data_IF_350728609948
#
_entry.id   IF_350728609948
#
_cell.length_a   1.000
_cell.length_b   1.000
_cell.length_c   1.000
_cell.angle_alpha   90.00
_cell.angle_beta   90.00
_cell.angle_gamma   90.00
#
_symmetry.space_group_name_H-M   'P 1'
#
loop_
_entity.id
_entity.type
_entity.pdbx_description
1 polymer ?
#
# COMPACT_ATOMS: atom_id res chain seq x y z
N UNK A 1 -20.97 -55.23 -22.42
CA UNK A 1 -20.53 -55.12 -20.92
C UNK A 1 -20.23 -54.44 -19.95
N UNK A 2 -20.68 -53.54 -19.28
CA UNK A 2 -20.99 -53.66 -17.90
C UNK A 2 -19.50 -53.96 -17.47
N UNK A 3 -19.25 -52.91 -16.69
CA UNK A 3 -20.06 -52.66 -14.50
C UNK A 3 -19.71 -51.60 -14.06
N UNK A 4 -20.57 -50.77 -13.19
CA UNK A 4 -20.67 -50.35 -12.13
C UNK A 4 -19.56 -50.31 -11.17
N UNK A 5 -19.38 -49.24 -10.19
CA UNK A 5 -19.32 -49.07 -8.65
C UNK A 5 -18.23 -48.16 -8.39
N UNK A 6 -19.79 -47.08 -8.06
CA UNK A 6 -19.58 -46.54 -6.01
C UNK A 6 -18.16 -46.43 -5.46
N UNK A 7 -17.64 -45.00 -4.79
CA UNK A 7 -18.66 -44.31 -4.13
C UNK A 7 -17.63 -43.29 -3.47
N UNK A 8 -17.97 -41.93 -2.32
CA UNK A 8 -19.19 -41.96 -2.02
C UNK A 8 -19.24 -40.57 -1.64
N UNK A 9 -20.69 -39.63 -1.30
CA UNK A 9 -21.17 -38.41 -1.11
C UNK A 9 -20.40 -38.38 0.26
N UNK A 10 -20.29 -36.97 0.92
CA UNK A 10 -20.35 -36.19 2.27
C UNK A 10 -20.54 -34.78 1.88
N UNK A 11 -21.34 -34.53 2.70
CA UNK A 11 -22.67 -33.50 2.14
C UNK A 11 -21.93 -31.96 2.76
N UNK A 12 -22.07 -31.37 2.39
CA UNK A 12 -21.60 -29.66 2.81
C UNK A 12 -23.16 -29.14 2.79
N UNK A 13 -23.31 -28.46 4.09
CA UNK A 13 -24.68 -28.21 4.55
C UNK A 13 -24.79 -26.14 3.95
N UNK A 14 -25.91 -25.80 3.15
CA UNK A 14 -26.13 -24.29 2.73
C UNK A 14 -26.47 -23.68 4.22
N UNK A 15 -26.11 -22.67 4.77
CA UNK A 15 -26.62 -21.91 5.72
C UNK A 15 -27.47 -20.77 4.84
N UNK A 16 -28.51 -20.35 4.63
CA UNK A 16 -28.66 -18.87 4.07
C UNK A 16 -28.99 -17.99 5.22
N UNK A 17 -28.07 -17.15 4.86
CA UNK A 17 -27.93 -15.96 6.28
C UNK A 17 -29.30 -14.74 5.27
N UNK A 18 -30.47 -14.80 6.60
CA UNK A 18 -31.74 -14.11 5.93
C UNK A 18 -31.34 -12.61 6.16
N UNK A 19 -31.54 -11.53 4.79
CA UNK A 19 -31.42 -9.97 5.26
C UNK A 19 -32.89 -9.57 5.85
N UNK A 20 -33.03 -8.79 6.71
CA UNK A 20 -34.93 -8.41 7.11
C UNK A 20 -34.26 -7.28 6.72
N UNK A 21 -35.39 -7.14 5.83
CA UNK A 21 -35.90 -6.07 4.79
C UNK A 21 -37.02 -5.37 5.48
N UNK A 22 -36.85 -4.62 6.25
CA UNK A 22 -37.93 -3.52 7.27
C UNK A 22 -38.17 -2.07 6.62
N UNK A 23 -39.16 -2.37 5.89
CA UNK A 23 -40.08 -1.10 5.34
C UNK A 23 -41.11 -0.83 6.14
N UNK A 24 -41.49 -0.27 7.36
CA UNK A 24 -43.06 0.01 7.96
C UNK A 24 -42.75 0.24 9.32
N UNK A 25 -43.06 1.65 9.88
CA UNK A 25 -42.84 1.97 10.92
C UNK A 25 -42.32 2.75 11.31
N UNK A 26 -42.59 4.18 10.58
CA UNK A 26 -42.38 5.38 10.66
C UNK A 26 -44.03 5.96 11.19
N UNK A 27 -44.01 6.08 12.51
CA UNK A 27 -44.85 6.93 13.70
C UNK A 27 -45.36 6.34 14.75
N UNK A 28 -45.08 7.28 15.29
CA UNK A 28 -45.28 7.20 17.39
C UNK A 28 -44.03 6.82 18.10
N UNK A 29 -43.19 8.12 18.11
CA UNK A 29 -42.39 8.62 19.41
C UNK A 29 -41.63 9.67 19.18
N UNK A 30 -42.91 10.62 19.29
CA UNK A 30 -42.41 12.32 19.00
C UNK A 30 -43.28 12.87 20.69
N UNK A 31 -42.48 12.40 22.04
CA UNK A 31 -42.70 13.40 22.82
C UNK A 31 -41.60 13.08 24.48
N UNK A 32 -41.05 13.81 24.60
CA UNK A 32 -40.47 13.71 26.24
C UNK A 32 -39.10 13.10 25.73
N UNK A 33 -37.59 14.14 25.53
CA UNK A 33 -36.86 14.13 26.69
C UNK A 33 -36.07 15.28 26.15
N UNK A 34 -36.44 16.55 27.14
CA UNK A 34 -35.80 17.80 27.23
C UNK A 34 -34.85 17.19 28.21
N UNK A 35 -33.35 17.80 27.38
CA UNK A 35 -32.88 18.42 28.70
C UNK A 35 -31.27 17.51 28.35
N UNK A 36 -30.09 18.54 28.54
CA UNK A 36 -28.34 18.13 28.63
C UNK A 36 -27.79 17.77 27.50
N UNK A 37 -26.93 19.33 27.11
CA UNK A 37 -25.44 19.29 26.13
C UNK A 37 -26.06 19.59 24.66
N UNK A 38 -25.08 21.25 25.12
CA UNK A 38 -25.23 21.97 23.97
C UNK A 38 -23.46 21.48 23.87
N UNK A 39 -23.66 20.58 22.12
CA UNK A 39 -22.04 20.45 21.95
C UNK A 39 -21.71 21.46 20.95
N UNK A 40 -20.82 21.68 22.20
CA UNK A 40 -19.66 23.09 21.23
C UNK A 40 -18.72 22.42 20.22
N UNK A 41 -19.30 22.91 18.83
CA UNK A 41 -18.42 22.92 17.86
C UNK A 41 -16.85 23.55 18.43
N UNK A 42 -16.23 22.55 18.72
CA UNK A 42 -14.36 22.87 18.71
C UNK A 42 -13.58 23.04 17.34
N UNK A 43 -13.30 24.23 16.70
CA UNK A 43 -13.03 24.29 15.26
C UNK A 43 -11.21 23.35 15.47
N UNK A 44 -10.87 22.68 14.62
CA UNK A 44 -9.74 22.29 14.67
C UNK A 44 -8.56 23.42 14.25
N UNK A 45 -7.62 23.44 15.69
CA UNK A 45 -6.91 24.12 15.84
C UNK A 45 -6.02 24.25 14.60
N UNK A 46 -6.08 25.52 14.24
CA UNK A 46 -5.53 26.10 13.07
C UNK A 46 -4.14 25.76 12.51
N UNK A 47 -4.28 25.05 11.54
CA UNK A 47 -3.66 25.01 10.21
C UNK A 47 -2.37 26.40 10.07
N UNK A 48 -1.82 26.64 10.65
CA UNK A 48 -0.69 27.31 10.34
C UNK A 48 0.04 27.18 9.23
N UNK A 49 -0.68 27.62 7.78
CA UNK A 49 -0.33 28.11 6.76
C UNK A 49 1.09 28.98 6.97
N UNK A 50 2.44 28.45 6.67
CA UNK A 50 3.56 28.26 6.71
C UNK A 50 3.45 29.43 5.47
N UNK A 51 3.66 30.64 5.72
CA UNK A 51 3.59 31.81 4.83
C UNK A 51 5.37 32.00 4.38
N UNK A 52 5.21 31.01 3.17
CA UNK A 52 6.89 30.98 2.15
C UNK A 52 6.83 32.24 1.60
N UNK A 53 7.11 33.38 2.18
CA UNK A 53 7.76 34.82 1.93
C UNK A 53 9.55 34.88 2.04
N UNK A 54 9.26 34.07 1.02
CA UNK A 54 11.28 33.64 0.96
C UNK A 54 11.29 34.25 -0.65
N UNK A 55 12.47 35.13 -0.81
CA UNK A 55 12.90 35.66 -1.96
C UNK A 55 13.59 34.69 -2.29
N UNK A 56 14.12 34.26 -3.71
CA UNK A 56 14.92 33.45 -4.14
C UNK A 56 16.44 33.21 -3.54
N UNK A 57 16.17 32.53 -2.66
CA UNK A 57 17.76 32.99 -1.76
C UNK A 57 18.46 31.42 -1.16
N UNK A 58 19.49 31.38 -2.60
CA UNK A 58 20.30 30.18 -2.53
C UNK A 58 19.89 28.98 -2.99
N UNK A 59 20.83 28.51 -4.34
CA UNK A 59 20.68 27.31 -5.55
C UNK A 59 20.78 25.97 -4.48
N UNK A 60 19.82 25.27 -4.79
CA UNK A 60 19.28 24.17 -3.73
C UNK A 60 21.02 23.15 -4.69
N UNK A 61 21.33 22.82 -3.35
CA UNK A 61 22.69 21.60 -3.33
C UNK A 61 22.40 20.69 -4.23
N UNK A 62 23.64 20.33 -5.81
CA UNK A 62 23.45 19.35 -6.51
C UNK A 62 24.10 18.37 -6.19
N UNK A 63 23.26 16.84 -5.85
CA UNK A 63 23.76 15.64 -5.09
C UNK A 63 24.14 15.16 -6.73
N UNK A 64 25.87 14.00 -6.90
CA UNK A 64 25.56 13.29 -7.97
C UNK A 64 24.33 12.12 -8.01
N UNK A 65 24.05 11.64 -8.44
CA UNK A 65 23.32 10.34 -8.78
C UNK A 65 23.81 9.27 -7.94
N UNK A 66 24.92 9.24 -8.11
CA UNK A 66 25.92 7.73 -7.66
C UNK A 66 25.85 7.81 -6.42
N UNK A 67 25.94 9.03 -5.69
CA UNK A 67 26.36 9.40 -4.06
C UNK A 67 24.80 9.18 -3.54
N UNK A 68 23.93 9.67 -4.26
CA UNK A 68 22.41 9.45 -4.11
C UNK A 68 21.93 8.00 -3.80
N UNK A 69 22.35 7.32 -5.03
CA UNK A 69 21.83 5.76 -5.24
C UNK A 69 22.48 5.01 -4.10
N UNK A 70 24.07 5.23 -3.55
CA UNK A 70 24.30 4.38 -2.49
C UNK A 70 23.93 5.10 -1.43
N UNK A 71 23.31 6.40 -0.73
CA UNK A 71 22.57 6.61 0.60
C UNK A 71 21.49 5.93 0.34
N UNK A 72 20.57 5.85 -0.74
CA UNK A 72 19.01 5.15 -0.37
C UNK A 72 19.54 3.72 -0.38
N UNK A 73 20.66 2.93 -0.84
CA UNK A 73 20.92 1.74 -0.89
C UNK A 73 21.58 1.46 1.06
N UNK A 74 22.51 1.99 0.75
CA UNK A 74 22.62 2.03 2.71
C UNK A 74 21.85 2.23 3.45
N UNK A 75 20.77 3.07 3.49
CA UNK A 75 19.57 3.04 4.33
C UNK A 75 18.41 1.74 4.48
N UNK A 76 17.88 1.30 3.33
CA UNK A 76 17.81 0.01 3.05
C UNK A 76 18.26 -0.75 3.34
N UNK A 77 20.02 -1.68 3.34
CA UNK A 77 20.58 -1.88 3.88
C UNK A 77 20.57 -2.55 5.21
N UNK A 78 20.75 -1.05 5.90
CA UNK A 78 20.36 -0.84 7.24
C UNK A 78 19.43 -1.14 8.12
N UNK A 79 18.24 -1.66 7.03
CA UNK A 79 16.35 -1.95 7.84
C UNK A 79 16.57 -3.54 7.20
N UNK A 80 17.66 -4.19 6.66
CA UNK A 80 17.10 -5.68 6.58
C UNK A 80 16.56 -6.33 5.29
N UNK A 81 16.65 -5.21 4.18
CA UNK A 81 16.55 -5.09 2.69
C UNK A 81 17.24 -6.12 1.99
N UNK A 82 17.81 -7.14 1.55
CA UNK A 82 18.47 -8.01 0.79
C UNK A 82 18.94 -6.97 -0.40
N UNK A 83 20.56 -7.43 -0.54
CA UNK A 83 21.34 -6.17 -1.92
C UNK A 83 20.69 -6.57 -3.16
N UNK A 84 20.21 -7.81 -3.77
CA UNK A 84 19.42 -7.79 -4.72
C UNK A 84 18.50 -6.67 -4.70
N UNK A 85 17.38 -6.72 -3.74
CA UNK A 85 16.73 -6.02 -3.54
C UNK A 85 16.68 -4.79 -3.42
N UNK A 86 16.93 -3.72 -2.65
CA UNK A 86 18.44 -2.89 -2.86
C UNK A 86 18.41 -2.25 -4.00
N UNK A 87 19.18 -3.18 -5.06
CA UNK A 87 19.98 -1.95 -5.97
C UNK A 87 18.81 -1.83 -6.93
N UNK A 88 18.00 -2.77 -6.81
CA UNK A 88 16.28 -2.48 -7.68
C UNK A 88 16.12 -1.15 -7.35
N UNK A 89 15.59 -1.26 -5.98
CA UNK A 89 15.12 0.03 -5.12
C UNK A 89 15.88 1.03 -5.28
N UNK A 90 17.26 1.59 -4.93
CA UNK A 90 17.71 2.69 -4.97
C UNK A 90 18.11 3.12 -6.71
N UNK A 91 17.90 2.40 -7.56
CA UNK A 91 18.04 2.46 -8.97
C UNK A 91 16.82 3.12 -9.49
N UNK A 92 15.52 2.65 -9.20
CA UNK A 92 14.20 3.64 -9.38
C UNK A 92 13.96 4.62 -8.79
N UNK A 93 14.50 4.64 -7.39
CA UNK A 93 14.82 5.91 -6.77
C UNK A 93 14.93 7.06 -7.11
N UNK A 94 16.52 6.89 -7.65
CA UNK A 94 17.21 7.93 -8.07
C UNK A 94 16.62 8.08 -9.79
N UNK A 95 16.54 7.53 -10.28
CA UNK A 95 15.56 7.67 -11.95
C UNK A 95 14.67 8.55 -11.80
N UNK A 96 13.69 8.13 -10.94
CA UNK A 96 12.34 8.84 -10.53
C UNK A 96 12.72 10.43 -10.39
N UNK A 97 14.29 11.00 -9.23
CA UNK A 97 14.32 12.06 -9.10
C UNK A 97 15.50 12.59 -10.65
N UNK A 98 15.99 11.90 -11.19
CA UNK A 98 16.56 12.01 -12.58
C UNK A 98 15.17 12.44 -13.70
N UNK A 99 14.13 12.18 -13.40
CA UNK A 99 12.97 12.42 -14.49
C UNK A 99 12.01 13.72 -13.58
N UNK A 100 12.45 13.92 -12.55
CA UNK A 100 11.98 15.47 -12.15
C UNK A 100 10.42 14.89 -11.59
N UNK A 101 10.28 13.42 -11.48
CA UNK A 101 8.76 12.64 -10.38
C UNK A 101 9.58 12.70 -8.99
N UNK A 102 9.93 14.19 -8.26
CA UNK A 102 10.51 14.03 -7.16
C UNK A 102 9.48 14.09 -6.05
N UNK A 103 8.21 13.56 -5.81
CA UNK A 103 6.68 12.83 -5.49
C UNK A 103 7.31 11.55 -5.36
N UNK A 104 7.96 10.76 -5.85
CA UNK A 104 8.53 9.42 -6.19
C UNK A 104 10.04 8.77 -6.26
N UNK A 105 10.71 9.59 -6.30
CA UNK A 105 12.16 9.53 -5.45
C UNK A 105 12.55 9.49 -4.15
N UNK A 106 13.54 9.85 -3.74
CA UNK A 106 13.85 9.60 -2.11
C UNK A 106 13.57 10.23 -1.29
N UNK A 107 12.20 11.39 -1.68
CA UNK A 107 11.90 11.86 -0.65
C UNK A 107 10.38 10.89 0.17
N UNK A 108 10.43 9.52 -0.57
CA UNK A 108 9.82 8.22 0.18
C UNK A 108 10.96 7.40 0.74
N UNK A 109 11.86 7.69 0.72
CA UNK A 109 12.74 6.80 2.26
C UNK A 109 12.58 6.61 3.21
N UNK A 110 12.11 8.16 3.44
CA UNK A 110 12.04 8.05 4.71
C UNK A 110 11.03 7.30 5.84
N UNK A 111 9.68 7.18 4.63
CA UNK A 111 8.46 6.07 4.68
C UNK A 111 8.88 4.95 4.65
N UNK A 112 9.27 4.64 3.52
CA UNK A 112 9.57 2.99 3.61
C UNK A 112 10.94 2.31 4.42
N UNK A 113 11.69 3.06 5.39
CA UNK A 113 12.31 2.96 6.52
C UNK A 113 11.66 2.93 7.64
N UNK A 114 9.79 3.77 7.47
CA UNK A 114 9.51 3.20 8.98
C UNK A 114 8.56 2.59 8.75
N UNK A 115 8.16 1.83 7.68
CA UNK A 115 7.10 0.55 7.22
C UNK A 115 7.70 -0.25 7.17
N UNK A 116 9.03 -0.53 6.74
CA UNK A 116 10.07 -1.69 7.26
C UNK A 116 10.32 -2.14 8.40
N UNK A 117 10.96 -1.02 9.42
CA UNK A 117 10.98 -1.06 10.75
C UNK A 117 10.07 -1.43 11.24
N UNK A 118 8.94 -1.27 11.23
CA UNK A 118 7.29 -1.18 11.80
C UNK A 118 6.78 -2.54 11.13
N UNK A 119 7.56 -3.54 10.34
CA UNK A 119 6.76 -4.84 9.73
C UNK A 119 6.02 -5.24 8.96
N UNK A 120 5.67 -3.63 8.02
CA UNK A 120 4.45 -3.54 7.79
C UNK A 120 4.70 -3.97 5.94
N UNK A 121 6.08 -4.69 5.84
CA UNK A 121 6.93 -4.69 4.33
C UNK A 121 7.42 -5.91 4.94
N UNK A 122 7.29 -7.19 4.01
CA UNK A 122 7.95 -8.14 4.12
C UNK A 122 9.47 -7.87 3.09
N UNK A 123 10.39 -8.21 4.08
CA UNK A 123 11.80 -7.84 3.39
C UNK A 123 12.66 -9.09 2.56
N UNK A 124 12.10 -10.12 2.23
CA UNK A 124 11.88 -11.24 2.02
C UNK A 124 11.13 -12.19 1.15
N UNK A 125 10.25 -11.38 0.43
CA UNK A 125 9.10 -11.80 0.02
C UNK A 125 8.65 -12.95 -1.32
N UNK A 126 7.71 -14.11 -0.97
CA UNK A 126 7.92 -14.97 -1.84
C UNK A 126 7.20 -14.63 -3.11
N UNK A 127 7.59 -13.73 -4.18
CA UNK A 127 7.12 -12.93 -5.05
C UNK A 127 6.49 -14.14 -6.67
N UNK A 128 5.21 -14.41 -6.36
CA UNK A 128 4.94 -15.64 -7.50
C UNK A 128 3.20 -14.78 -8.18
N UNK A 129 3.71 -15.61 -9.38
CA UNK A 129 2.54 -15.72 -10.40
C UNK A 129 1.38 -16.56 -9.77
N UNK A 130 0.04 -16.09 -9.10
CA UNK A 130 -0.78 -16.53 -8.50
C UNK A 130 -1.57 -17.38 -9.70
N UNK A 131 -1.98 -16.71 -10.87
CA UNK A 131 -2.60 -17.12 -12.32
C UNK A 131 -2.48 -16.33 -13.64
N UNK A 132 -2.33 -17.36 -14.77
CA UNK A 132 -2.27 -16.82 -15.83
C UNK A 132 -3.07 -16.79 -16.52
N UNK A 133 -3.11 -16.27 -17.66
CA UNK A 133 -3.75 -16.05 -18.79
C UNK A 133 -3.83 -15.63 -19.97
N UNK A 134 -4.36 -15.93 -21.34
CA UNK A 134 -3.94 -15.08 -22.25
C UNK A 134 -3.64 -13.89 -22.10
N UNK A 135 -2.53 -12.92 -22.41
CA UNK A 135 -2.22 -11.59 -22.29
C UNK A 135 -2.52 -11.19 -20.55
N UNK A 136 -2.48 -11.88 -19.69
CA UNK A 136 -2.43 -11.69 -18.58
C UNK A 136 -1.79 -12.62 -17.33
N UNK A 137 -1.20 -12.00 -16.07
CA UNK A 137 -0.88 -12.53 -15.33
C UNK A 137 -1.07 -11.71 -14.00
N UNK A 138 -1.76 -12.67 -12.66
CA UNK A 138 -2.31 -11.90 -11.43
C UNK A 138 -0.86 -12.56 -10.66
N UNK A 139 0.11 -11.05 -9.77
CA UNK A 139 1.37 -11.50 -9.40
C UNK A 139 0.75 -11.33 -7.67
N UNK A 140 0.91 -12.36 -6.99
CA UNK A 140 1.13 -12.35 -5.22
C UNK A 140 2.29 -11.69 -5.02
N UNK A 141 2.36 -10.69 -4.62
CA UNK A 141 3.50 -9.58 -4.50
C UNK A 141 4.20 -10.04 -3.00
N UNK A 142 3.47 -11.24 -1.99
CA UNK A 142 3.71 -11.33 -0.61
C UNK A 142 4.16 -9.77 0.48
N UNK A 143 3.09 -9.21 0.47
CA UNK A 143 3.57 -7.48 0.91
C UNK A 143 4.96 -7.04 1.07
N UNK A 144 5.52 -7.43 -0.19
CA UNK A 144 7.12 -7.53 -0.27
C UNK A 144 6.81 -5.58 -0.54
N UNK A 145 8.26 -5.29 -1.36
CA UNK A 145 8.36 -3.83 -1.39
C UNK A 145 8.14 -3.65 -3.04
N UNK A 146 7.34 -2.81 -3.14
CA UNK A 146 6.70 -2.48 -4.43
C UNK A 146 7.81 -2.04 -5.87
N UNK A 147 8.86 -1.43 -5.77
CA UNK A 147 9.55 -1.76 -6.86
C UNK A 147 10.13 -2.86 -7.22
N UNK A 148 10.60 -4.01 -6.27
CA UNK A 148 10.42 -5.47 -6.87
C UNK A 148 9.68 -6.17 -6.95
N UNK A 149 8.54 -6.04 -6.82
CA UNK A 149 7.31 -6.98 -7.07
C UNK A 149 6.68 -6.36 -8.53
N UNK A 150 7.32 -5.21 -8.95
CA UNK A 150 6.53 -4.53 -9.69
C UNK A 150 7.62 -4.92 -11.07
N UNK A 151 9.13 -4.85 -10.71
CA UNK A 151 10.43 -5.43 -11.62
C UNK A 151 9.56 -6.87 -11.89
N UNK A 152 9.66 -7.51 -11.48
CA UNK A 152 9.33 -8.86 -11.26
C UNK A 152 7.85 -9.05 -12.12
N UNK A 153 7.18 -8.13 -12.11
CA UNK A 153 5.39 -8.26 -12.49
C UNK A 153 5.52 -8.07 -14.21
N UNK A 154 6.52 -6.70 -14.40
CA UNK A 154 7.06 -6.36 -15.69
C UNK A 154 7.77 -7.83 -16.68
N UNK A 155 8.46 -8.02 -15.88
CA UNK A 155 9.29 -9.43 -16.46
C UNK A 155 8.26 -10.46 -16.90
N UNK A 156 7.10 -10.36 -16.20
CA UNK A 156 6.71 -11.78 -16.79
C UNK A 156 5.43 -11.36 -17.77
N UNK A 157 5.53 -10.08 -17.72
CA UNK A 157 4.41 -9.27 -19.06
C UNK A 157 5.16 -9.42 -20.28
N UNK A 158 6.43 -8.94 -20.42
CA UNK A 158 7.20 -8.94 -21.83
C UNK A 158 7.88 -10.35 -21.99
#
# INVERSE_FOLDING_TARGET
MFSNLRSPEASFAKSRISRPTNHTGRREALASLRSHGRVRHVPPAGTQRVKSDAAPTASSPRLPATRLKRFIADALIAVGLPEEDVATCAELMVRADLHGADGHGIFRLPQYVRRIRGGAVNVKPKIRVARAAAGMALVDGDNGMGHVVMSFAAKTAI
#
